data_IF_580111205206
#
_entry.id   IF_580111205206
#
_cell.length_a   1.000
_cell.length_b   1.000
_cell.length_c   1.000
_cell.angle_alpha   90.00
_cell.angle_beta   90.00
_cell.angle_gamma   90.00
#
_symmetry.space_group_name_H-M   'P 1'
#
loop_
_entity.id
_entity.type
_entity.pdbx_description
1 polymer ?
#
# COMPACT_ATOMS: atom_id res chain seq x y z
N UNK A 1 -40.97 -3.66 -23.41
CA UNK A 1 -39.76 -3.33 -23.90
C UNK A 1 -39.03 -2.96 -22.52
N UNK A 2 -39.13 -2.15 -21.33
CA UNK A 2 -38.18 -1.84 -20.20
C UNK A 2 -37.76 -3.23 -19.26
N UNK A 3 -38.59 -4.07 -19.51
CA UNK A 3 -38.19 -5.10 -18.78
C UNK A 3 -37.00 -5.90 -19.49
N UNK A 4 -36.99 -6.21 -20.66
CA UNK A 4 -36.08 -6.95 -21.43
C UNK A 4 -34.64 -5.92 -21.87
N UNK A 5 -34.93 -4.72 -21.85
CA UNK A 5 -33.71 -3.47 -21.72
C UNK A 5 -32.95 -3.81 -20.18
N UNK A 6 -33.76 -3.59 -19.46
CA UNK A 6 -32.80 -4.24 -18.07
C UNK A 6 -32.10 -5.67 -17.71
N UNK A 7 -32.94 -6.56 -18.42
CA UNK A 7 -32.44 -8.29 -18.58
C UNK A 7 -31.10 -8.04 -19.80
N UNK A 8 -31.08 -7.12 -20.79
CA UNK A 8 -29.96 -7.49 -20.95
C UNK A 8 -28.71 -6.34 -20.92
N UNK A 9 -29.04 -5.55 -20.07
CA UNK A 9 -28.20 -5.00 -19.22
C UNK A 9 -27.19 -5.76 -18.13
N UNK A 10 -28.21 -6.48 -17.35
CA UNK A 10 -27.94 -7.33 -16.33
C UNK A 10 -26.93 -8.86 -17.22
N UNK A 11 -27.22 -9.18 -17.94
CA UNK A 11 -26.82 -9.80 -18.73
C UNK A 11 -25.08 -9.67 -19.02
N UNK A 12 -24.98 -7.94 -20.04
CA UNK A 12 -23.58 -7.64 -19.77
C UNK A 12 -22.70 -7.02 -18.47
N UNK A 13 -23.37 -7.23 -17.76
CA UNK A 13 -22.87 -6.50 -16.47
C UNK A 13 -22.82 -7.98 -15.84
N UNK A 14 -23.00 -9.08 -15.47
CA UNK A 14 -22.73 -10.52 -15.65
C UNK A 14 -21.68 -10.96 -16.19
N UNK A 15 -21.48 -10.58 -17.67
CA UNK A 15 -20.70 -11.70 -18.38
C UNK A 15 -19.43 -10.14 -17.95
N UNK A 16 -19.43 -9.16 -17.96
CA UNK A 16 -18.29 -7.70 -16.84
C UNK A 16 -17.78 -8.61 -16.03
N UNK A 17 -18.71 -9.05 -15.02
CA UNK A 17 -17.90 -9.78 -13.74
C UNK A 17 -17.13 -10.92 -14.07
N UNK A 18 -17.59 -11.83 -14.74
CA UNK A 18 -17.21 -13.08 -15.20
C UNK A 18 -15.89 -13.33 -15.86
N UNK A 19 -15.45 -11.74 -16.61
CA UNK A 19 -14.63 -11.54 -17.52
C UNK A 19 -13.45 -11.19 -16.64
N UNK A 20 -13.87 -9.82 -15.54
CA UNK A 20 -13.03 -9.53 -14.30
C UNK A 20 -12.27 -10.48 -13.47
N UNK A 21 -13.03 -11.40 -13.24
CA UNK A 21 -12.44 -12.61 -11.98
C UNK A 21 -11.81 -13.57 -13.02
N UNK A 22 -12.11 -13.82 -14.08
CA UNK A 22 -11.46 -14.97 -15.14
C UNK A 22 -9.60 -13.86 -15.43
N UNK A 23 -9.56 -12.72 -15.38
CA UNK A 23 -8.79 -12.32 -15.59
C UNK A 23 -7.34 -12.03 -14.41
N UNK A 24 -7.95 -12.09 -13.36
CA UNK A 24 -7.51 -11.75 -11.86
C UNK A 24 -6.90 -13.46 -11.65
N UNK A 25 -7.56 -14.76 -12.11
CA UNK A 25 -6.83 -16.03 -11.65
C UNK A 25 -6.34 -16.31 -12.52
N UNK A 26 -5.83 -15.85 -14.18
CA UNK A 26 -5.01 -16.23 -14.99
C UNK A 26 -3.61 -15.47 -14.85
N UNK A 27 -3.61 -14.23 -13.84
CA UNK A 27 -2.81 -13.37 -13.54
C UNK A 27 -1.51 -13.97 -12.83
N UNK A 28 -0.13 -13.72 -13.62
CA UNK A 28 0.79 -14.51 -13.04
C UNK A 28 1.95 -13.01 -12.91
N UNK A 29 2.73 -13.10 -12.00
CA UNK A 29 3.63 -12.16 -11.87
C UNK A 29 5.10 -12.40 -11.22
N UNK A 30 5.98 -11.83 -12.00
CA UNK A 30 6.92 -12.12 -11.29
C UNK A 30 7.17 -11.76 -9.44
N UNK A 31 8.13 -13.06 -8.55
CA UNK A 31 8.20 -12.51 -7.57
C UNK A 31 9.52 -11.68 -6.99
N UNK A 32 9.24 -11.19 -5.77
CA UNK A 32 10.20 -10.43 -5.89
C UNK A 32 12.04 -11.44 -5.07
N UNK A 33 12.83 -11.25 -5.33
CA UNK A 33 14.04 -12.35 -5.50
C UNK A 33 15.14 -11.52 -4.87
N UNK A 34 15.06 -10.32 -5.19
CA UNK A 34 16.38 -8.91 -4.70
C UNK A 34 16.84 -9.73 -3.17
N UNK A 35 17.59 -8.65 -2.70
CA UNK A 35 18.13 -8.51 -1.00
C UNK A 35 17.05 -8.30 -0.24
N UNK A 36 17.79 -9.27 1.37
CA UNK A 36 16.67 -9.20 2.27
C UNK A 36 16.03 -8.37 2.47
N UNK A 37 14.86 -7.99 2.81
CA UNK A 37 14.16 -6.81 3.44
C UNK A 37 13.97 -6.71 4.86
N UNK A 38 13.49 -6.37 5.83
CA UNK A 38 13.51 -6.17 6.95
C UNK A 38 12.30 -5.15 7.31
N UNK A 39 10.87 -5.02 7.18
CA UNK A 39 9.68 -4.21 7.40
C UNK A 39 9.03 -4.13 8.89
N UNK A 40 9.20 -3.06 9.42
CA UNK A 40 8.60 -2.76 10.40
C UNK A 40 6.71 -2.99 10.20
N UNK A 41 6.01 -3.74 11.05
CA UNK A 41 4.70 -3.43 10.58
C UNK A 41 3.71 -2.94 11.83
N UNK A 42 2.89 -2.27 11.22
CA UNK A 42 1.59 -1.80 12.44
C UNK A 42 0.25 -2.42 11.78
N UNK A 43 -0.36 -3.45 12.70
CA UNK A 43 -1.31 -4.26 12.23
C UNK A 43 -1.25 -5.52 11.57
N UNK A 44 -2.03 -5.89 10.56
CA UNK A 44 -1.74 -7.60 10.07
C UNK A 44 -0.35 -7.81 9.19
N UNK A 45 -0.50 -8.99 9.51
CA UNK A 45 1.34 -9.27 8.55
C UNK A 45 0.05 -9.72 7.06
N UNK A 46 0.83 -8.64 6.09
CA UNK A 46 0.31 -9.47 4.62
C UNK A 46 0.49 -11.08 4.72
N UNK A 47 -0.52 -11.68 3.75
CA UNK A 47 -0.04 -13.00 2.69
C UNK A 47 1.09 -12.31 1.91
N UNK A 48 2.28 -12.89 1.56
CA UNK A 48 2.97 -12.74 0.77
C UNK A 48 4.19 -13.91 0.15
N UNK A 49 4.69 -13.61 -0.92
CA UNK A 49 5.34 -14.72 -1.77
C UNK A 49 6.67 -15.07 -1.52
N UNK A 50 7.29 -13.93 -1.24
CA UNK A 50 8.64 -13.82 -1.01
C UNK A 50 9.13 -14.37 0.31
N UNK A 51 10.29 -15.27 0.51
CA UNK A 51 10.85 -15.55 1.46
C UNK A 51 12.13 -15.03 2.17
N UNK A 52 12.49 -14.36 1.19
CA UNK A 52 13.64 -13.46 1.57
C UNK A 52 13.21 -11.43 2.22
N UNK A 53 11.98 -11.74 2.90
CA UNK A 53 11.18 -10.22 3.28
C UNK A 53 10.96 -10.93 4.90
N UNK A 54 10.89 -10.30 5.44
CA UNK A 54 10.54 -10.34 7.04
C UNK A 54 10.01 -9.48 7.67
N UNK A 55 9.19 -9.99 8.66
CA UNK A 55 7.79 -8.40 9.17
C UNK A 55 8.35 -8.35 10.42
N UNK A 56 8.80 -7.02 11.16
CA UNK A 56 8.70 -6.75 12.52
C UNK A 56 7.73 -5.96 12.99
N UNK A 57 6.46 -7.05 14.02
CA UNK A 57 5.64 -6.22 14.34
C UNK A 57 6.08 -5.15 15.59
N UNK A 58 4.92 -4.22 15.04
CA UNK A 58 5.66 -3.01 15.95
C UNK A 58 3.82 -2.21 16.19
N UNK A 59 3.87 -1.37 17.52
CA UNK A 59 3.01 -0.58 17.80
C UNK A 59 3.05 0.65 17.24
N UNK A 60 1.83 2.04 16.96
CA UNK A 60 2.35 2.74 16.94
C UNK A 60 2.94 3.67 17.52
N UNK A 61 2.69 3.08 18.96
CA UNK A 61 3.84 3.69 20.18
C UNK A 61 5.53 3.52 19.68
N UNK A 62 5.46 2.60 19.39
CA UNK A 62 6.99 2.12 18.69
C UNK A 62 7.23 2.89 17.68
N UNK A 63 6.33 3.52 16.58
CA UNK A 63 7.04 4.62 15.22
C UNK A 63 7.11 6.07 16.38
N UNK A 64 5.99 6.68 17.12
CA UNK A 64 6.38 7.40 18.34
C UNK A 64 7.24 7.66 19.06
N UNK A 65 8.29 6.38 19.15
CA UNK A 65 9.64 6.50 20.14
C UNK A 65 10.37 6.08 19.24
N UNK A 66 10.48 6.14 17.51
CA UNK A 66 11.18 6.09 16.68
C UNK A 66 12.08 4.81 16.84
N UNK A 67 11.48 3.40 17.46
CA UNK A 67 11.85 2.45 17.19
C UNK A 67 12.67 1.64 16.35
N UNK A 68 11.99 2.20 14.66
CA UNK A 68 12.45 1.71 13.40
C UNK A 68 13.58 2.35 13.10
N UNK A 69 13.92 2.85 13.19
CA UNK A 69 15.28 3.71 12.85
C UNK A 69 16.47 2.94 12.26
N UNK A 70 16.97 1.93 13.27
CA UNK A 70 18.19 1.31 13.24
C UNK A 70 17.63 -0.02 12.93
N UNK A 71 16.29 -0.62 12.86
CA UNK A 71 16.05 -2.09 12.62
C UNK A 71 15.56 -2.49 11.04
N UNK A 72 14.77 -1.44 10.61
CA UNK A 72 14.11 -1.93 9.55
C UNK A 72 13.80 -0.90 8.05
N UNK A 73 13.93 -1.72 7.08
CA UNK A 73 14.24 -1.05 6.11
C UNK A 73 13.28 -0.11 5.42
N UNK A 74 11.91 -0.22 6.31
CA UNK A 74 10.54 0.57 5.80
C UNK A 74 9.15 0.17 7.32
N UNK A 75 8.77 1.60 7.02
CA UNK A 75 7.29 0.40 8.14
C UNK A 75 6.03 0.91 7.23
N UNK A 76 5.68 -0.04 7.30
CA UNK A 76 4.15 -0.80 6.84
C UNK A 76 3.18 -0.25 7.77
N UNK A 77 2.32 0.35 7.78
CA UNK A 77 0.55 0.92 8.23
C UNK A 77 -0.09 0.04 7.87
N UNK A 78 -1.12 -0.49 8.12
CA UNK A 78 -1.85 -1.54 7.17
C UNK A 78 -3.50 -0.49 8.05
N UNK A 79 -4.38 -1.07 6.72
CA UNK A 79 -5.93 -0.14 6.69
C UNK A 79 -6.48 -0.12 8.43
N UNK A 80 -6.44 -0.72 9.42
CA UNK A 80 -7.14 -1.02 10.69
C UNK A 80 -6.43 -0.10 11.20
N UNK A 81 -5.44 0.36 11.13
CA UNK A 81 -4.65 1.88 11.66
C UNK A 81 -4.22 2.90 11.64
N UNK A 82 -4.82 3.15 10.06
CA UNK A 82 -4.51 4.15 9.33
C UNK A 82 -5.39 5.86 9.52
N UNK A 83 -6.45 5.35 10.67
CA UNK A 83 -7.02 6.63 10.85
C UNK A 83 -5.86 6.90 11.80
N UNK A 84 -5.44 6.23 13.08
CA UNK A 84 -4.58 6.96 14.10
C UNK A 84 -3.35 7.16 13.68
N UNK A 85 -2.87 6.44 12.61
CA UNK A 85 -1.38 7.14 12.22
C UNK A 85 -1.53 8.32 11.39
N UNK A 86 -2.54 8.76 11.40
CA UNK A 86 -2.83 10.08 10.74
C UNK A 86 -2.96 10.93 11.79
N UNK A 87 -3.35 10.83 12.87
CA UNK A 87 -2.96 11.92 14.06
C UNK A 87 -1.98 12.93 14.05
N UNK A 88 -2.30 14.02 14.73
CA UNK A 88 -0.78 15.21 14.52
C UNK A 88 0.42 14.66 14.63
N UNK A 89 0.73 13.71 15.90
CA UNK A 89 1.54 13.36 17.14
C UNK A 89 2.49 12.67 15.33
N UNK A 90 1.93 12.01 14.70
CA UNK A 90 2.81 11.49 13.80
C UNK A 90 3.14 11.67 12.49
N UNK A 91 2.45 13.11 12.33
CA UNK A 91 3.33 13.57 10.74
C UNK A 91 4.51 13.67 10.77
N UNK A 92 4.79 14.50 11.73
CA UNK A 92 6.43 14.98 12.06
C UNK A 92 7.69 13.80 11.85
N UNK A 93 6.85 12.72 12.61
CA UNK A 93 7.53 11.58 12.46
C UNK A 93 7.55 10.83 11.16
N UNK A 94 6.92 10.73 10.54
CA UNK A 94 7.28 10.58 8.93
C UNK A 94 7.66 11.57 8.23
N UNK A 95 7.48 12.63 8.05
CA UNK A 95 8.52 13.86 7.89
C UNK A 95 10.19 13.62 7.98
N UNK A 96 10.80 13.31 8.92
CA UNK A 96 11.27 13.64 9.55
C UNK A 96 12.45 12.00 9.42
N UNK A 97 11.45 11.47 8.67
CA UNK A 97 11.72 9.57 8.75
C UNK A 97 13.01 9.46 7.94
N UNK A 98 14.12 8.71 8.66
CA UNK A 98 15.23 8.48 7.13
C UNK A 98 14.99 6.96 6.44
N UNK A 99 13.58 6.57 6.81
CA UNK A 99 13.17 5.34 5.73
C UNK A 99 12.16 5.75 5.55
N UNK A 100 11.41 5.09 4.34
CA UNK A 100 10.34 5.29 3.85
C UNK A 100 8.94 4.74 4.76
N UNK A 101 7.98 5.24 4.88
CA UNK A 101 6.76 4.52 5.55
C UNK A 101 6.16 4.38 4.10
N UNK A 102 4.83 3.66 4.41
CA UNK A 102 4.09 3.15 3.40
C UNK A 102 2.72 2.92 4.03
N UNK A 103 1.44 2.96 3.67
CA UNK A 103 0.53 2.91 4.00
C UNK A 103 -0.36 2.51 3.04
N UNK A 104 -0.76 0.93 3.69
CA UNK A 104 -1.63 -0.34 3.12
C UNK A 104 -2.74 -0.13 3.03
N UNK A 105 -3.34 0.11 1.42
CA UNK A 105 -4.95 0.22 1.55
C UNK A 105 -5.64 1.16 2.25
N UNK A 106 -5.31 2.47 1.94
CA UNK A 106 -5.61 3.76 2.05
C UNK A 106 -6.19 4.29 1.06
N UNK A 107 -7.94 4.71 1.87
CA UNK A 107 -8.99 5.70 1.22
C UNK A 107 -8.53 6.94 0.57
N UNK A 108 -7.39 7.64 1.56
CA UNK A 108 -7.04 8.66 1.50
C UNK A 108 -5.63 9.09 1.02
N UNK A 109 -5.65 10.23 0.30
CA UNK A 109 -4.23 10.62 0.20
C UNK A 109 -3.71 10.50 0.87
N UNK A 110 -2.06 10.86 0.67
CA UNK A 110 -0.47 10.68 1.16
C UNK A 110 -0.63 12.02 2.30
N UNK A 111 -1.35 13.18 1.74
CA UNK A 111 -1.54 14.33 2.88
C UNK A 111 -1.97 13.97 4.17
N UNK A 112 -3.47 13.45 4.30
CA UNK A 112 -4.02 12.72 5.27
C UNK A 112 -3.17 12.17 6.20
N UNK A 113 -1.98 11.98 6.09
CA UNK A 113 -0.96 11.24 7.32
C UNK A 113 0.28 12.23 7.85
N UNK A 114 0.37 13.42 6.80
CA UNK A 114 1.53 14.38 6.57
C UNK A 114 1.36 15.91 7.24
N UNK A 115 0.01 16.57 6.83
CA UNK A 115 -0.34 17.73 7.58
C UNK A 115 -1.33 17.10 8.85
N UNK A 116 -0.55 18.09 10.01
CA UNK A 116 -0.51 17.93 11.18
C UNK A 116 -1.88 18.52 11.57
N UNK A 117 -2.50 19.24 10.37
CA UNK A 117 -4.01 20.04 10.33
C UNK A 117 -4.50 19.38 9.66
N UNK A 118 -4.59 18.44 9.27
CA UNK A 118 -5.36 18.01 8.45
C UNK A 118 -6.30 16.45 8.83
N UNK A 119 -7.48 16.48 9.12
CA UNK A 119 -7.44 15.01 9.71
C UNK A 119 -7.67 13.81 8.45
N UNK A 120 -8.00 12.86 9.23
CA UNK A 120 -7.92 11.40 7.99
C UNK A 120 -9.00 11.33 7.51
N UNK A 121 -10.28 12.10 7.88
CA UNK A 121 -11.87 12.33 7.62
C UNK A 121 -12.02 13.39 6.59
N UNK A 122 -11.20 14.21 6.99
CA UNK A 122 -11.45 15.60 5.78
C UNK A 122 -10.56 15.50 4.64
N UNK A 123 -9.59 14.28 5.00
CA UNK A 123 -8.62 14.43 3.45
C UNK A 123 -9.03 14.01 2.67
N UNK A 124 -8.82 14.27 1.15
CA UNK A 124 -9.19 13.75 -0.03
C UNK A 124 -9.30 12.53 -0.57
N UNK A 125 -10.29 11.73 -0.83
CA UNK A 125 -10.37 10.73 -1.11
C UNK A 125 -9.07 10.15 -2.58
N UNK A 126 -8.80 9.45 -2.26
CA UNK A 126 -7.91 8.86 -4.01
C UNK A 126 -8.00 8.39 -4.99
N UNK A 127 -8.47 9.05 -6.19
CA UNK A 127 -8.58 9.07 -7.06
C UNK A 127 -7.98 7.99 -8.22
N UNK A 128 -6.84 8.05 -7.78
CA UNK A 128 -5.55 6.85 -8.95
C UNK A 128 -6.09 5.69 -8.56
N UNK A 129 -6.64 5.26 -7.82
CA UNK A 129 -6.88 3.88 -7.03
C UNK A 129 -5.35 3.40 -6.49
N UNK A 130 -4.80 3.50 -6.32
CA UNK A 130 -3.41 3.22 -5.20
C UNK A 130 -3.96 2.33 -4.56
N UNK A 131 -3.38 1.05 -4.54
CA UNK A 131 -3.66 0.08 -3.33
C UNK A 131 -2.49 0.70 -1.69
N UNK A 132 -1.09 1.05 -2.54
CA UNK A 132 -0.21 1.44 -1.79
C UNK A 132 0.14 2.94 -2.02
N UNK A 133 0.49 3.61 -0.47
CA UNK A 133 0.92 4.94 -0.82
C UNK A 133 2.08 4.90 0.02
N UNK A 134 3.20 5.34 -0.53
CA UNK A 134 3.95 5.18 0.24
C UNK A 134 5.16 6.60 0.08
N UNK A 135 5.61 7.66 1.15
CA UNK A 135 6.14 8.12 1.47
C UNK A 135 7.97 8.72 2.04
N UNK A 136 8.60 9.26 1.96
CA UNK A 136 9.67 9.75 1.95
C UNK A 136 10.12 10.79 1.90
N UNK A 137 9.95 11.87 3.11
CA UNK A 137 10.84 13.00 2.70
C UNK A 137 10.00 13.64 1.74
N UNK A 138 10.33 14.15 0.59
CA UNK A 138 9.35 15.06 -0.61
C UNK A 138 9.25 14.19 -1.98
N UNK A 139 9.20 12.92 -1.60
CA UNK A 139 8.93 11.96 -2.85
C UNK A 139 7.47 10.90 -2.42
N UNK A 140 6.49 10.96 -2.92
CA UNK A 140 5.30 10.00 -2.79
C UNK A 140 5.67 9.48 -3.95
N UNK A 141 5.10 7.71 -3.46
CA UNK A 141 4.80 6.99 -4.56
C UNK A 141 3.34 6.44 -4.48
N UNK A 142 2.68 5.77 -5.30
CA UNK A 142 1.63 4.82 -4.97
C UNK A 142 2.07 3.65 -6.32
N UNK A 143 1.14 2.47 -5.91
CA UNK A 143 0.98 1.25 -6.40
C UNK A 143 -0.79 0.74 -6.47
N UNK A 144 -1.06 1.10 -7.46
CA UNK A 144 -2.26 0.28 -8.17
C UNK A 144 -2.48 -1.37 -8.28
N UNK A 145 -3.62 -1.92 -7.82
CA UNK A 145 -3.39 -3.28 -8.17
C UNK A 145 -3.59 -3.61 -9.82
N UNK A 146 -2.88 -4.75 -10.21
CA UNK A 146 -3.40 -5.02 -11.35
C UNK A 146 -4.60 -5.04 -12.14
N UNK A 147 -5.17 -4.39 -12.71
CA UNK A 147 -6.28 -4.05 -13.25
C UNK A 147 -7.35 -3.32 -12.30
N UNK A 148 -7.27 -3.28 -11.14
CA UNK A 148 -7.95 -2.38 -10.29
C UNK A 148 -8.83 -4.02 -9.69
N UNK A 149 -8.01 -5.28 -9.89
CA UNK A 149 -8.75 -6.41 -9.62
C UNK A 149 -7.85 -6.87 -7.93
N UNK A 150 -9.27 -6.95 -7.35
CA UNK A 150 -8.91 -7.25 -5.89
C UNK A 150 -9.09 -8.58 -5.26
N UNK A 151 -7.50 -9.25 -5.55
CA UNK A 151 -7.67 -10.61 -5.14
C UNK A 151 -6.10 -11.10 -4.69
N UNK A 152 -5.62 -12.21 -3.82
CA UNK A 152 -4.48 -12.46 -3.59
C UNK A 152 -3.62 -12.36 -4.32
N UNK A 153 -3.89 -12.98 -5.79
CA UNK A 153 -2.52 -12.70 -6.43
C UNK A 153 -2.22 -11.76 -7.27
N UNK A 154 -3.15 -10.51 -6.90
CA UNK A 154 -2.60 -9.12 -7.37
C UNK A 154 -2.12 -8.34 -6.40
N UNK A 155 -2.66 -8.69 -5.10
CA UNK A 155 -2.30 -8.23 -4.00
C UNK A 155 -0.77 -8.34 -3.70
N UNK A 156 -0.46 -9.73 -3.76
CA UNK A 156 0.97 -9.85 -3.80
C UNK A 156 1.79 -9.67 -4.52
N UNK A 157 1.20 -9.65 -6.24
CA UNK A 157 2.14 -8.71 -6.89
C UNK A 157 2.59 -7.36 -6.33
N UNK A 158 1.59 -6.64 -6.03
CA UNK A 158 1.55 -4.99 -5.60
C UNK A 158 2.72 -5.11 -4.11
N UNK A 159 2.93 -6.20 -3.52
CA UNK A 159 4.26 -6.38 -2.39
C UNK A 159 5.04 -6.21 -3.43
N UNK A 160 5.25 -7.58 -4.66
CA UNK A 160 6.65 -8.15 -5.04
C UNK A 160 7.32 -6.20 -5.89
N UNK A 161 6.30 -5.69 -6.47
CA UNK A 161 6.51 -4.26 -6.85
C UNK A 161 7.21 -3.46 -5.68
N UNK A 162 6.43 -2.93 -5.02
CA UNK A 162 6.83 -2.42 -3.43
C UNK A 162 7.80 -3.10 -2.84
N UNK A 163 8.51 -4.07 -2.66
CA UNK A 163 9.75 -4.84 -2.59
C UNK A 163 10.91 -3.76 -3.52
N UNK A 164 10.17 -4.14 -4.66
CA UNK A 164 11.42 -3.40 -5.78
C UNK A 164 11.69 -2.01 -5.14
N UNK A 165 11.09 -1.41 -4.85
CA UNK A 165 11.22 0.35 -4.20
C UNK A 165 12.23 0.06 -3.27
N UNK A 166 11.49 -0.60 -2.65
CA UNK A 166 12.36 -0.54 -0.73
C UNK A 166 13.63 -1.02 -1.06
N UNK A 167 14.18 -1.95 -1.98
CA UNK A 167 15.39 -2.31 -2.11
C UNK A 167 15.74 -1.04 -3.19
N UNK A 168 15.27 -0.56 -4.35
CA UNK A 168 16.14 0.53 -4.69
C UNK A 168 16.68 1.69 -3.61
N UNK A 169 15.47 1.99 -3.20
CA UNK A 169 15.43 2.57 -1.88
C UNK A 169 16.56 3.00 -1.50
N UNK A 170 16.66 1.53 -0.17
CA UNK A 170 18.32 1.11 0.22
C UNK A 170 18.87 1.07 0.03
N UNK A 171 19.28 0.80 -1.46
CA UNK A 171 20.62 1.30 -2.12
C UNK A 171 21.05 2.52 -2.77
N UNK A 172 20.24 3.18 -2.42
CA UNK A 172 20.27 4.85 -3.42
C UNK A 172 19.66 5.90 -1.92
N UNK A 173 19.31 5.77 -1.34
CA UNK A 173 18.40 6.89 -0.17
C UNK A 173 17.80 7.34 -1.24
N UNK A 174 17.09 6.88 -2.06
CA UNK A 174 15.88 7.85 -3.07
C UNK A 174 14.82 6.91 -3.25
N UNK A 175 13.71 7.32 -3.55
CA UNK A 175 12.46 6.56 -4.08
C UNK A 175 12.27 6.46 -5.55
N UNK A 176 12.76 5.51 -6.52
CA UNK A 176 12.60 5.37 -7.62
C UNK A 176 11.70 4.90 -8.79
N UNK A 177 10.71 5.36 -9.01
CA UNK A 177 9.36 4.96 -9.82
C UNK A 177 10.27 4.26 -11.30
N UNK A 178 10.27 3.51 -11.48
CA UNK A 178 10.61 2.92 -13.29
C UNK A 178 10.68 1.80 -13.27
#
# INVERSE_FOLDING_TARGET
>A
MRKLFIIVILMFFVSYLIHKANEGANFHSPVYSGRELKIGIVGDIPNIRENNVSFIQMSLEDVLQKKFVTKVDSVFITKKHLKEAAEPQYAKIYWESPIPFVFIDSEKVYLAFLDDQLSYEDAHTIKSGDYVVGFHKDTYFGIGLYNNIRNEKTIQDCYSRLFVIIERFKNTGKILIK
#
